data_IF_435876539764
#
_entry.id   IF_435876539764
#
_cell.length_a   1.000
_cell.length_b   1.000
_cell.length_c   1.000
_cell.angle_alpha   90.00
_cell.angle_beta   90.00
_cell.angle_gamma   90.00
#
_symmetry.space_group_name_H-M   'P 1'
#
loop_
_entity.id
_entity.type
_entity.pdbx_description
1 polymer ?
#
# COMPACT_ATOMS: atom_id res chain seq x y z
N UNK A 1 20.28 -0.30 -12.39
CA UNK A 1 19.07 -0.74 -11.41
C UNK A 1 19.86 -1.54 -11.30
N UNK A 2 19.42 -2.22 -9.60
CA UNK A 2 20.16 -2.95 -9.03
C UNK A 2 20.16 -4.58 -8.72
N UNK A 3 19.11 -4.83 -10.24
CA UNK A 3 18.58 -6.36 -10.26
C UNK A 3 17.63 -6.55 -9.01
N UNK A 4 17.92 -7.91 -8.63
CA UNK A 4 16.94 -8.58 -8.01
C UNK A 4 17.41 -8.22 -6.40
N UNK A 5 16.53 -7.91 -5.50
CA UNK A 5 16.65 -7.70 -4.05
C UNK A 5 16.39 -8.61 -3.17
N UNK A 6 17.24 -9.18 -2.30
CA UNK A 6 16.58 -10.32 -1.18
C UNK A 6 15.56 -9.02 -0.39
N UNK A 7 14.39 -9.90 0.06
CA UNK A 7 13.90 -9.42 0.95
C UNK A 7 14.15 -9.15 2.40
N UNK A 8 15.20 -9.49 2.56
CA UNK A 8 16.12 -8.62 3.94
C UNK A 8 15.87 -7.68 3.83
N UNK A 9 16.69 -7.05 2.80
CA UNK A 9 17.63 -5.82 2.17
C UNK A 9 16.02 -4.82 1.64
N UNK A 10 14.84 -5.02 1.50
CA UNK A 10 14.22 -4.41 1.10
C UNK A 10 13.44 -3.33 2.40
N UNK A 11 13.47 -3.65 3.70
CA UNK A 11 12.91 -2.27 4.49
C UNK A 11 14.05 -0.99 4.42
N UNK A 12 15.22 -1.36 4.49
CA UNK A 12 16.41 -0.34 4.08
C UNK A 12 16.06 0.13 2.93
N UNK A 13 15.64 -0.24 1.60
CA UNK A 13 15.38 0.53 0.69
C UNK A 13 14.00 0.85 0.92
N UNK A 14 13.36 0.29 1.19
CA UNK A 14 12.36 1.96 1.55
C UNK A 14 12.21 2.78 2.51
N UNK A 15 13.11 2.27 3.35
CA UNK A 15 13.77 3.41 4.55
C UNK A 15 13.97 4.74 3.91
N UNK A 16 15.07 4.23 2.61
CA UNK A 16 16.08 5.26 2.15
C UNK A 16 15.39 5.67 1.06
N UNK A 17 14.13 5.68 0.44
CA UNK A 17 13.57 6.39 -0.59
C UNK A 17 12.40 7.14 -0.08
N UNK A 18 13.06 8.64 -1.10
CA UNK A 18 12.31 9.55 -0.69
C UNK A 18 10.80 9.59 -0.64
N UNK A 19 10.06 9.06 -1.63
CA UNK A 19 8.87 8.40 -1.82
C UNK A 19 8.94 6.94 -2.98
N UNK A 20 8.16 6.14 -2.74
CA UNK A 20 7.65 5.12 -3.37
C UNK A 20 6.53 5.14 -4.21
N UNK A 21 6.80 5.22 -5.78
CA UNK A 21 6.00 5.27 -6.86
C UNK A 21 5.58 3.54 -7.07
N UNK A 22 4.28 3.37 -7.36
CA UNK A 22 3.31 2.74 -7.50
C UNK A 22 2.40 2.68 -8.34
N UNK A 23 3.15 2.79 -9.52
CA UNK A 23 1.79 2.81 -10.71
C UNK A 23 1.16 1.84 -11.29
N UNK A 24 0.65 0.69 -10.47
CA UNK A 24 -0.05 -0.21 -11.51
C UNK A 24 -1.30 -0.27 -12.08
N UNK A 25 -1.54 -0.88 -12.81
CA UNK A 25 -2.91 -0.68 -13.74
C UNK A 25 -3.67 -1.45 -12.97
N UNK A 26 -3.20 -2.83 -12.96
CA UNK A 26 -3.82 -3.50 -12.16
C UNK A 26 -2.74 -4.46 -10.94
N UNK A 27 -3.82 -4.55 -10.21
CA UNK A 27 -3.23 -5.83 -8.84
C UNK A 27 -4.39 -6.19 -8.23
N UNK A 28 -3.87 -7.54 -7.73
CA UNK A 28 -4.91 -8.14 -6.84
C UNK A 28 -5.02 -7.85 -5.75
N UNK A 29 -3.63 -7.38 -5.14
CA UNK A 29 -3.31 -6.93 -3.52
C UNK A 29 -2.96 -5.43 -3.39
N UNK A 30 -1.16 -5.75 -3.77
CA UNK A 30 -0.42 -4.76 -3.61
C UNK A 30 0.73 -4.65 -2.26
N UNK A 31 0.90 -5.94 -2.48
CA UNK A 31 1.89 -6.11 -1.09
C UNK A 31 3.17 -4.90 -1.15
N UNK A 32 3.90 -4.43 -2.18
CA UNK A 32 4.46 -3.70 -1.91
C UNK A 32 4.20 -2.54 -1.45
N UNK A 33 3.36 -2.04 -2.10
CA UNK A 33 2.38 -0.96 -0.92
C UNK A 33 2.27 -0.57 -0.29
N UNK A 34 1.88 -1.85 0.94
CA UNK A 34 2.10 -1.83 2.16
C UNK A 34 3.27 -2.28 3.13
N UNK A 35 4.21 -2.35 2.44
CA UNK A 35 5.19 -2.63 2.77
C UNK A 35 6.00 -1.43 2.73
N UNK A 36 5.95 -0.63 1.52
CA UNK A 36 6.38 1.03 1.69
C UNK A 36 5.59 1.85 3.04
N UNK A 37 4.33 1.81 3.14
CA UNK A 37 3.56 2.48 4.01
C UNK A 37 4.20 1.79 5.40
N UNK A 38 4.74 0.35 5.80
CA UNK A 38 4.98 0.04 6.71
C UNK A 38 6.58 0.71 7.32
N UNK A 39 7.19 1.09 6.42
CA UNK A 39 8.46 1.43 6.62
C UNK A 39 8.58 2.90 6.83
N UNK A 40 7.42 3.84 6.49
CA UNK A 40 6.86 5.47 6.48
C UNK A 40 7.71 5.58 5.33
N UNK A 41 7.62 5.10 4.06
CA UNK A 41 7.81 5.64 3.05
C UNK A 41 6.44 6.20 2.62
N UNK A 42 6.10 7.31 2.29
CA UNK A 42 4.86 8.28 1.38
C UNK A 42 4.65 7.62 0.24
N UNK A 43 3.75 7.28 -0.30
CA UNK A 43 3.28 6.57 -1.48
C UNK A 43 2.18 7.44 -2.17
N UNK A 44 2.75 7.03 -3.55
CA UNK A 44 1.94 7.64 -5.14
C UNK A 44 1.51 5.92 -5.37
N UNK A 45 -0.04 6.38 -5.69
CA UNK A 45 -0.36 4.87 -6.44
C UNK A 45 -1.44 5.30 -7.12
N UNK A 46 -1.79 3.89 -8.14
CA UNK A 46 -3.02 3.96 -8.56
C UNK A 46 -4.09 4.45 -8.13
N UNK A 47 -5.13 5.16 -8.75
CA UNK A 47 -6.66 4.97 -8.59
C UNK A 47 -7.48 4.00 -8.89
N UNK A 48 -6.93 3.14 -9.44
CA UNK A 48 -7.59 2.05 -10.35
C UNK A 48 -7.48 0.26 -9.14
N UNK A 49 -8.12 -0.69 -10.14
CA UNK A 49 -8.21 -1.87 -9.02
C UNK A 49 -7.85 -2.05 -7.76
N UNK A 50 -7.34 -3.08 -6.67
CA UNK A 50 -7.20 -3.01 -5.25
C UNK A 50 -6.18 -1.82 -5.07
N UNK A 51 -5.57 -0.43 -5.43
CA UNK A 51 -4.93 0.28 -4.80
C UNK A 51 -5.33 1.52 -4.27
N UNK A 52 -6.99 1.96 -4.17
CA UNK A 52 -7.63 2.61 -3.28
C UNK A 52 -8.12 2.07 -2.45
N UNK A 53 -8.96 0.86 -2.73
CA UNK A 53 -8.67 -0.25 -1.07
C UNK A 53 -7.60 -0.19 -0.13
N UNK A 54 -6.68 -0.78 -0.83
CA UNK A 54 -5.57 -1.24 0.53
C UNK A 54 -4.50 0.07 0.48
N UNK A 55 -4.54 1.37 0.00
CA UNK A 55 -4.10 2.53 0.23
C UNK A 55 -4.75 3.33 0.97
N UNK A 56 -6.07 3.44 1.10
CA UNK A 56 -7.33 3.51 2.17
C UNK A 56 -7.47 5.41 1.68
N UNK A 57 -8.17 6.17 2.43
CA UNK A 57 -8.74 7.36 1.88
C UNK A 57 -7.89 8.40 2.15
N UNK A 58 -6.55 8.09 2.66
CA UNK A 58 -6.14 9.42 2.91
C UNK A 58 -4.71 9.50 1.51
N UNK A 59 -4.33 7.84 1.37
CA UNK A 59 -3.35 7.98 0.11
C UNK A 59 -3.41 9.10 -1.19
N UNK A 60 -2.31 9.26 -1.50
CA UNK A 60 -2.06 9.79 -2.86
C UNK A 60 -2.70 8.60 -3.68
N UNK A 61 -3.70 8.89 -4.64
CA UNK A 61 -4.14 8.44 -5.56
C UNK A 61 -3.89 9.05 -7.05
N UNK A 62 -3.55 8.80 -8.13
CA UNK A 62 -3.35 9.18 -8.99
C UNK A 62 -3.29 8.71 -10.37
N UNK A 63 -4.29 8.94 -11.54
CA UNK A 63 -4.38 8.11 -12.42
C UNK A 63 -3.23 7.53 -13.36
N UNK A 64 -2.37 6.60 -13.25
CA UNK A 64 -1.10 5.94 -13.81
C UNK A 64 -1.10 6.01 -15.35
N UNK A 65 -1.79 6.47 -16.32
CA UNK A 65 -1.79 6.79 -17.71
C UNK A 65 -1.66 8.55 -17.72
N UNK A 66 -1.76 9.26 -16.11
CA UNK A 66 -1.25 10.72 -16.71
C UNK A 66 -0.36 11.09 -15.63
N UNK A 67 1.30 11.04 -16.75
CA UNK A 67 2.45 11.42 -15.96
C UNK A 67 2.46 12.89 -15.65
N UNK A 68 1.51 13.83 -15.52
CA UNK A 68 1.60 15.04 -15.45
C UNK A 68 0.96 15.41 -13.51
N UNK A 69 0.00 14.48 -13.82
CA UNK A 69 -0.28 14.57 -12.08
C UNK A 69 0.22 13.34 -11.53
N UNK A 70 1.38 12.35 -11.43
CA UNK A 70 2.43 11.70 -10.95
C UNK A 70 3.35 12.70 -10.98
N UNK A 71 3.73 13.86 -11.59
CA UNK A 71 5.01 14.83 -11.33
C UNK A 71 4.16 15.63 -10.44
N UNK A 72 2.97 15.89 -10.29
CA UNK A 72 2.66 17.47 -9.53
C UNK A 72 2.33 16.83 -8.00
N UNK A 73 2.09 15.39 -7.63
CA UNK A 73 1.71 14.50 -6.72
C UNK A 73 3.57 14.69 -6.10
N UNK A 74 4.65 14.61 -6.90
CA UNK A 74 6.12 14.18 -6.28
C UNK A 74 6.53 15.42 -5.97
N UNK A 75 6.27 17.01 -6.89
CA UNK A 75 6.86 17.65 -6.85
C UNK A 75 6.04 18.44 -5.13
N UNK A 76 4.56 18.16 -5.19
CA UNK A 76 3.95 18.60 -4.00
C UNK A 76 4.54 17.83 -2.68
N UNK A 77 5.05 16.20 -2.71
CA UNK A 77 5.66 15.81 -1.57
C UNK A 77 7.20 16.64 -1.28
N UNK A 78 7.71 16.55 -2.31
CA UNK A 78 8.97 18.00 -2.17
C UNK A 78 9.01 19.27 -1.72
N UNK A 79 7.90 19.92 -2.26
CA UNK A 79 8.11 21.40 -1.62
C UNK A 79 6.57 21.74 -0.51
N UNK A 80 6.50 20.57 0.41
CA UNK A 80 5.20 20.64 1.15
C UNK A 80 5.71 19.72 2.21
N UNK A 81 6.59 20.01 3.41
CA UNK A 81 6.85 19.31 4.64
C UNK A 81 5.94 18.80 5.55
N UNK A 82 5.29 19.95 5.39
CA UNK A 82 3.62 19.12 6.54
C UNK A 82 3.12 18.31 5.93
N UNK A 83 3.01 18.38 4.26
CA UNK A 83 2.42 17.34 3.51
C UNK A 83 3.11 16.14 3.53
N UNK A 84 4.71 15.54 3.38
CA UNK A 84 5.04 14.77 3.64
C UNK A 84 5.06 14.13 4.47
N UNK A 85 5.02 14.61 5.65
CA UNK A 85 5.12 14.21 6.89
C UNK A 85 3.53 13.59 7.53
N UNK A 86 3.00 14.28 7.08
CA UNK A 86 1.62 14.06 6.95
C UNK A 86 1.27 12.39 6.48
N UNK A 87 1.83 12.27 4.95
CA UNK A 87 1.79 11.29 3.91
C UNK A 87 3.03 9.68 4.61
N UNK A 88 3.89 10.12 5.52
CA UNK A 88 4.46 9.39 6.39
C UNK A 88 3.97 8.76 7.37
N UNK A 89 2.70 9.16 8.03
CA UNK A 89 2.01 9.08 8.93
C UNK A 89 0.25 8.30 8.52
N UNK A 90 -0.05 8.93 7.69
CA UNK A 90 -1.16 8.25 6.56
C UNK A 90 -0.39 6.37 6.48
N UNK A 91 0.69 5.92 6.06
CA UNK A 91 1.33 4.90 5.68
C UNK A 91 1.06 4.17 6.68
N UNK A 92 2.00 4.35 7.73
CA UNK A 92 2.26 3.83 8.94
C UNK A 92 0.94 3.38 9.89
N UNK A 93 0.00 4.77 9.84
CA UNK A 93 -1.64 4.27 10.14
C UNK A 93 -2.19 2.81 9.67
N UNK A 94 -1.96 3.42 8.28
CA UNK A 94 -2.79 2.51 7.69
C UNK A 94 -2.34 1.18 7.14
N UNK A 95 -0.60 0.81 7.30
CA UNK A 95 -0.17 -0.55 7.22
C UNK A 95 -0.82 -1.74 8.22
N UNK A 96 -0.62 -0.88 9.77
CA UNK A 96 -1.07 -1.12 10.82
C UNK A 96 -2.59 -2.01 10.80
N UNK A 97 -3.37 -1.64 9.95
CA UNK A 97 -4.70 -2.65 9.58
C UNK A 97 -4.51 -4.20 8.85
N UNK A 98 -3.44 -4.50 8.82
CA UNK A 98 -3.04 -4.94 7.82
C UNK A 98 -2.03 -6.18 8.80
N UNK A 99 -2.36 -7.41 8.69
CA UNK A 99 -1.63 -8.56 9.28
C UNK A 99 -2.02 -9.86 8.75
N UNK A 100 -0.88 -10.65 8.56
CA UNK A 100 -1.32 -11.84 8.35
C UNK A 100 -1.95 -12.62 9.41
N UNK A 101 -1.68 -12.69 10.51
CA UNK A 101 -2.73 -13.25 11.60
C UNK A 101 -3.99 -12.46 11.23
N UNK A 102 -4.17 -11.43 11.33
CA UNK A 102 -5.65 -10.71 11.04
C UNK A 102 -6.61 -11.66 9.82
N UNK A 103 -5.79 -11.97 8.63
CA UNK A 103 -5.75 -12.27 7.79
C UNK A 103 -6.68 -13.74 7.82
N UNK A 104 -5.50 -14.64 8.12
CA UNK A 104 -5.77 -16.08 8.94
C UNK A 104 -7.06 -15.67 9.64
N UNK A 105 -7.34 -15.24 10.84
CA UNK A 105 -8.65 -15.33 11.51
C UNK A 105 -9.77 -15.29 10.73
N UNK A 106 -9.81 -14.08 9.66
CA UNK A 106 -11.12 -13.83 8.51
C UNK A 106 -11.07 -15.13 8.16
N UNK A 107 -9.80 -15.16 7.59
CA UNK A 107 -10.14 -17.23 6.32
C UNK A 107 -10.69 -18.32 7.54
N UNK A 108 -10.03 -18.52 8.81
CA UNK A 108 -10.73 -19.10 9.45
C UNK A 108 -12.34 -19.23 9.73
N UNK A 109 -13.02 -17.96 10.20
CA UNK A 109 -14.32 -17.25 10.16
C UNK A 109 -15.11 -17.78 8.93
N UNK A 110 -14.38 -17.23 7.80
CA UNK A 110 -15.52 -18.37 6.91
C UNK A 110 -15.19 -19.36 6.50
N UNK A 111 -14.22 -20.29 7.00
CA UNK A 111 -14.58 -21.93 7.17
C UNK A 111 -15.21 -22.22 7.64
N UNK A 112 -15.41 -21.58 8.80
CA UNK A 112 -16.52 -22.00 10.29
C UNK A 112 -17.42 -21.71 9.57
N UNK A 113 -18.02 -20.53 8.99
CA UNK A 113 -19.17 -20.46 8.48
C UNK A 113 -20.18 -21.09 7.39
N UNK A 114 -19.33 -21.52 6.51
CA UNK A 114 -19.07 -22.72 5.12
C UNK A 114 -19.89 -24.12 5.75
N UNK A 115 -19.08 -24.62 6.47
CA UNK A 115 -19.08 -25.99 7.61
C UNK A 115 -20.18 -25.88 8.39
N UNK A 116 -20.67 -24.92 8.74
CA UNK A 116 -22.12 -24.68 9.86
C UNK A 116 -23.05 -24.92 8.78
N UNK A 117 -23.22 -23.84 7.89
CA UNK A 117 -24.57 -23.98 7.09
C UNK A 117 -24.78 -25.43 5.74
N UNK A 118 -23.46 -26.00 5.87
CA UNK A 118 -23.38 -26.79 5.07
C UNK A 118 -23.83 -28.36 6.44
N UNK A 119 -23.49 -28.12 7.27
CA UNK A 119 -23.82 -29.33 8.43
C UNK A 119 -25.08 -29.08 8.63
N UNK A 120 -26.07 -28.28 8.27
CA UNK A 120 -27.40 -27.69 8.93
C UNK A 120 -28.18 -28.38 7.74
N UNK A 121 -27.58 -29.17 6.25
CA UNK A 121 -28.41 -29.83 5.12
C UNK A 121 -28.40 -31.49 5.44
#
# INVERSE_FOLDING_TARGET
MPGYIVNQDLPDIYNSAFAFLYTSLRESFGIPLLEAMACGTPVITSNTSSMPEIGGPNAILINPENPEEIAEMMLKLENEDIFYRKQEQVGLERAKLFSWRHTAEQLLEVYDNVYKRNSKR
#
